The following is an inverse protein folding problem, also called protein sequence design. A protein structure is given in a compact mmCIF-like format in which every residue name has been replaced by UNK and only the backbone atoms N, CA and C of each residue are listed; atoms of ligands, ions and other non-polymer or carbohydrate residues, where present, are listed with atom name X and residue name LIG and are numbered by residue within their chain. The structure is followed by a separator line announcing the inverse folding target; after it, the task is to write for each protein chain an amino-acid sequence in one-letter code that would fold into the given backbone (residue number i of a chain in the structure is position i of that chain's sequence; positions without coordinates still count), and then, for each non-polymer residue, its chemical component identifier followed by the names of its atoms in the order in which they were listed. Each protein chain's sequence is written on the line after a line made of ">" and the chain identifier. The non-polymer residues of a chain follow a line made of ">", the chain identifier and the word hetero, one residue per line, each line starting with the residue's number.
data_IF_300780390050
#
_entry.id   IF_300780390050
#
_cell.length_a   1.000
_cell.length_b   1.000
_cell.length_c   1.000
_cell.angle_alpha   90.00
_cell.angle_beta   90.00
_cell.angle_gamma   90.00
#
_symmetry.space_group_name_H-M   'P 1'
#
loop_
_entity.id
_entity.type
_entity.pdbx_description
1 polymer ?
#
# COMPACT_ATOMS: atom_id res chain seq x y z
N UNK A 1 -5.15 -33.07 -6.74
CA UNK A 1 -4.90 -32.55 -8.25
C UNK A 1 -4.28 -31.11 -7.63
N UNK A 2 -3.09 -30.97 -8.28
CA UNK A 2 -2.55 -29.52 -8.13
C UNK A 2 -3.35 -28.80 -9.14
N UNK A 3 -3.57 -27.42 -8.49
CA UNK A 3 -4.27 -26.86 -9.29
C UNK A 3 -3.37 -26.46 -10.45
N UNK A 4 -3.85 -26.33 -11.89
CA UNK A 4 -2.55 -25.84 -12.55
C UNK A 4 -2.29 -24.08 -12.01
N UNK A 5 -1.23 -23.58 -12.09
CA UNK A 5 -0.66 -21.52 -11.55
C UNK A 5 -1.40 -21.13 -12.94
N UNK A 6 -2.95 -21.04 -12.38
CA UNK A 6 -3.54 -19.88 -12.93
C UNK A 6 -3.03 -18.64 -13.33
N UNK A 7 -2.34 -18.47 -14.19
CA UNK A 7 -1.47 -17.11 -14.58
C UNK A 7 -2.37 -15.84 -14.04
N UNK A 8 -2.30 -15.44 -12.91
CA UNK A 8 -2.70 -14.05 -12.57
C UNK A 8 -2.55 -12.79 -13.62
N UNK A 9 -3.68 -12.87 -14.55
CA UNK A 9 -3.75 -11.58 -15.27
C UNK A 9 -4.53 -10.26 -14.65
N UNK A 10 -4.70 -9.02 -15.28
CA UNK A 10 -5.44 -8.25 -14.70
C UNK A 10 -6.52 -8.05 -14.22
N UNK A 11 -7.59 -8.96 -15.36
CA UNK A 11 -9.09 -9.12 -15.19
C UNK A 11 -9.21 -10.11 -14.36
N UNK A 12 -8.59 -11.07 -14.07
CA UNK A 12 -8.53 -12.24 -13.39
C UNK A 12 -8.31 -11.82 -11.45
N UNK A 13 -7.41 -10.81 -11.79
CA UNK A 13 -7.26 -9.82 -10.49
C UNK A 13 -8.21 -9.20 -9.76
N UNK A 14 -8.71 -8.31 -11.11
CA UNK A 14 -9.70 -7.26 -10.85
C UNK A 14 -10.92 -8.25 -10.22
N UNK A 15 -11.25 -9.41 -11.07
CA UNK A 15 -12.31 -10.29 -10.49
C UNK A 15 -12.69 -10.56 -8.88
N UNK A 16 -11.10 -11.31 -8.63
CA UNK A 16 -11.05 -11.61 -7.00
C UNK A 16 -10.85 -10.48 -6.55
N UNK A 17 -10.17 -9.20 -6.78
CA UNK A 17 -10.30 -8.17 -5.47
C UNK A 17 -11.69 -7.18 -5.27
N UNK A 18 -12.84 -7.88 -6.70
CA UNK A 18 -14.10 -7.28 -6.15
C UNK A 18 -15.10 -8.26 -5.19
N UNK A 19 -14.76 -9.59 -5.97
CA UNK A 19 -14.90 -11.02 -4.99
C UNK A 19 -15.16 -10.20 -3.24
N UNK A 20 -14.01 -10.78 -3.12
CA UNK A 20 -13.48 -9.88 -1.77
C UNK A 20 -14.12 -8.22 -0.79
N UNK A 21 -14.90 -7.86 -1.63
CA UNK A 21 -15.29 -6.16 -1.58
C UNK A 21 -14.40 -5.34 -1.74
N UNK A 22 -13.48 -5.15 -2.23
CA UNK A 22 -12.22 -4.22 -2.39
C UNK A 22 -13.00 -3.61 -3.49
N UNK A 23 -13.44 -1.60 -3.33
CA UNK A 23 -14.12 -1.30 -3.82
C UNK A 23 -12.98 -0.28 -5.20
N UNK A 24 -11.96 -0.36 -4.85
CA UNK A 24 -10.87 -0.04 -5.95
C UNK A 24 -10.51 -0.95 -6.56
N UNK A 25 -10.84 -1.65 -6.94
CA UNK A 25 -10.12 -3.17 -7.49
C UNK A 25 -9.69 -2.91 -8.62
N UNK A 26 -9.89 -2.31 -9.54
CA UNK A 26 -8.94 -1.40 -11.09
C UNK A 26 -7.89 -1.26 -10.43
N UNK A 27 -7.75 -0.14 -10.06
CA UNK A 27 -6.49 0.82 -9.31
C UNK A 27 -5.67 0.07 -8.58
N UNK A 28 -6.10 -1.09 -7.18
CA UNK A 28 -5.41 -2.02 -6.82
C UNK A 28 -4.67 -3.05 -7.58
N UNK A 29 -5.47 -3.52 -8.46
CA UNK A 29 -4.91 -4.90 -9.16
C UNK A 29 -3.34 -4.36 -9.94
N UNK A 30 -3.78 -2.78 -10.70
CA UNK A 30 -2.64 -2.17 -11.65
C UNK A 30 -1.19 -2.07 -10.44
N UNK A 31 -1.90 -1.62 -9.23
CA UNK A 31 -0.69 -1.22 -8.61
C UNK A 31 -0.22 -2.74 -7.83
N UNK A 32 -0.51 -3.53 -7.45
CA UNK A 32 -0.28 -5.02 -7.27
C UNK A 32 0.62 -5.60 -8.44
N UNK A 33 -0.17 -5.72 -9.51
CA UNK A 33 0.97 -6.23 -10.63
C UNK A 33 1.42 -5.42 -11.09
N UNK A 34 1.84 -4.25 -11.00
CA UNK A 34 3.32 -3.12 -11.40
C UNK A 34 4.37 -3.66 -10.34
N UNK A 35 3.95 -3.67 -8.75
CA UNK A 35 4.73 -4.41 -7.63
C UNK A 35 5.56 -5.76 -7.58
N UNK A 36 4.42 -6.60 -8.16
CA UNK A 36 5.31 -8.01 -8.53
C UNK A 36 6.33 -8.31 -9.42
N UNK A 37 7.05 -9.61 -8.60
CA UNK A 37 7.82 -9.26 -10.58
C UNK A 37 8.11 -10.66 -10.12
N UNK A 38 7.70 -11.07 -9.98
CA UNK A 38 7.55 -13.11 -9.89
C UNK A 38 5.72 -13.14 -9.85
N UNK A 39 5.24 -14.16 -10.59
CA UNK A 39 3.85 -14.76 -10.57
C UNK A 39 3.58 -15.01 -9.04
N UNK A 40 5.11 -16.15 -8.11
CA UNK A 40 4.55 -16.37 -7.14
C UNK A 40 4.62 -15.21 -6.00
N UNK A 41 4.74 -13.88 -5.93
CA UNK A 41 5.02 -12.42 -5.12
C UNK A 41 3.56 -12.07 -6.17
N UNK A 42 3.41 -12.06 -6.78
CA UNK A 42 1.86 -11.76 -7.39
C UNK A 42 0.42 -12.78 -6.71
N UNK A 43 0.74 -13.60 -6.81
CA UNK A 43 0.00 -14.72 -6.49
C UNK A 43 -0.28 -14.18 -4.69
N UNK A 44 0.62 -14.34 -4.15
CA UNK A 44 0.94 -13.82 -2.44
C UNK A 44 0.29 -12.57 -2.04
N UNK A 45 0.54 -11.65 -3.40
CA UNK A 45 0.25 -10.09 -3.09
C UNK A 45 -1.55 -10.24 -2.93
N UNK A 46 -1.89 -10.51 -4.08
CA UNK A 46 -3.41 -11.04 -3.97
C UNK A 46 -4.27 -11.40 -3.05
N UNK A 47 -3.60 -13.11 -2.53
CA UNK A 47 -4.27 -13.61 -1.66
C UNK A 47 -4.31 -12.62 -0.05
N UNK A 48 -3.08 -11.92 0.35
CA UNK A 48 -3.20 -11.01 1.79
C UNK A 48 -4.22 -9.75 1.01
N UNK A 49 -4.34 -9.19 0.05
CA UNK A 49 -5.66 -8.31 -0.41
C UNK A 49 -6.35 -8.50 0.21
N UNK A 50 -7.00 -10.18 -0.36
CA UNK A 50 -8.25 -11.09 -0.73
C UNK A 50 -9.04 -11.08 1.28
N UNK A 51 -7.54 -11.14 1.74
CA UNK A 51 -7.44 -11.44 3.14
C UNK A 51 -7.73 -10.39 4.08
N UNK A 52 -7.93 -9.07 3.51
CA UNK A 52 -8.40 -8.07 4.10
C UNK A 52 -7.30 -6.93 4.33
N UNK A 53 -5.65 -7.56 3.95
CA UNK A 53 -4.87 -6.70 4.67
C UNK A 53 -4.77 -5.46 3.81
N UNK A 54 -4.65 -4.37 4.43
CA UNK A 54 -4.29 -3.10 3.65
C UNK A 54 -3.31 -3.49 2.63
N UNK A 55 -3.51 -2.40 1.36
CA UNK A 55 -2.58 -2.58 0.33
C UNK A 55 -1.52 -2.26 0.20
N UNK A 56 -1.30 -1.31 1.33
CA UNK A 56 0.23 -0.32 1.81
C UNK A 56 1.20 -1.65 2.30
N UNK A 57 0.49 -2.32 3.33
CA UNK A 57 1.26 -3.57 3.51
C UNK A 57 1.22 -4.97 2.39
N UNK A 58 0.34 -5.01 1.60
CA UNK A 58 0.82 -5.74 0.17
C UNK A 58 1.87 -5.60 -0.22
N UNK A 59 2.06 -3.78 -0.63
CA UNK A 59 2.73 -3.34 -1.16
C UNK A 59 4.04 -2.84 -1.00
N UNK A 60 4.16 -3.16 0.23
CA UNK A 60 5.68 -2.99 1.62
C UNK A 60 5.60 -1.09 1.48
N UNK A 61 4.88 -0.44 0.89
CA UNK A 61 5.02 1.14 0.92
C UNK A 61 3.76 1.67 0.69
N UNK A 62 3.67 3.26 1.63
CA UNK A 62 2.88 3.97 1.05
C UNK A 62 3.24 5.09 0.54
N UNK A 63 2.31 6.32 -0.84
CA UNK A 63 2.64 7.58 -0.86
C UNK A 63 2.17 8.46 0.77
N UNK A 64 3.14 9.28 0.54
CA UNK A 64 3.13 10.60 1.37
C UNK A 64 3.92 11.80 1.10
N UNK A 65 3.04 12.93 0.90
CA UNK A 65 3.37 14.02 0.61
C UNK A 65 4.61 13.81 -0.20
N UNK A 66 4.33 13.37 -1.52
CA UNK A 66 4.66 12.87 -2.39
C UNK A 66 6.05 11.66 -2.51
N UNK A 67 6.49 11.44 -1.40
CA UNK A 67 7.28 10.54 -0.53
C UNK A 67 7.02 8.90 -0.65
N UNK A 68 7.90 8.24 -1.30
CA UNK A 68 7.47 6.70 -0.71
C UNK A 68 8.24 6.26 0.58
N UNK A 69 7.24 5.59 1.16
CA UNK A 69 7.43 5.47 2.83
C UNK A 69 7.44 4.18 2.86
N UNK A 70 8.86 3.35 2.91
CA UNK A 70 8.38 1.50 3.53
C UNK A 70 7.48 1.34 4.57
N UNK A 71 7.03 0.35 4.39
CA UNK A 71 5.67 -0.24 5.72
C UNK A 71 5.89 -1.46 5.95
N UNK A 72 5.90 -1.65 7.05
CA UNK A 72 6.04 -2.58 7.86
C UNK A 72 4.75 -3.49 8.11
N UNK A 73 4.33 -4.67 8.19
CA UNK A 73 3.15 -5.47 9.25
C UNK A 73 3.47 -4.38 10.54
N UNK A 74 2.52 -4.28 11.10
CA UNK A 74 2.55 -3.52 12.53
C UNK A 74 2.88 -2.16 12.72
N UNK A 75 3.26 -1.64 11.05
CA UNK A 75 3.82 0.01 11.24
C UNK A 75 2.73 0.72 10.76
N UNK A 76 2.41 1.72 11.37
CA UNK A 76 0.83 2.71 11.28
C UNK A 76 1.29 3.04 9.39
N UNK A 77 0.27 2.85 8.67
CA UNK A 77 0.04 3.35 7.33
C UNK A 77 -0.13 4.73 7.62
N UNK A 78 0.72 5.37 6.60
CA UNK A 78 0.75 6.95 6.65
C UNK A 78 -0.72 7.52 6.09
N UNK A 79 -1.45 8.25 6.84
CA UNK A 79 -2.71 8.91 5.90
C UNK A 79 -2.48 9.75 5.36
N UNK A 80 -2.81 10.30 4.07
CA UNK A 80 -3.19 11.78 3.42
C UNK A 80 -3.78 12.81 4.45
N UNK A 81 -4.77 12.32 5.05
CA UNK A 81 -5.23 13.65 5.95
C UNK A 81 -4.23 14.19 7.36
N UNK A 82 -3.21 13.70 7.27
CA UNK A 82 -1.74 13.73 8.12
C UNK A 82 -0.71 14.50 6.99
N UNK A 83 -0.47 14.79 5.98
CA UNK A 83 0.38 15.89 5.50
C UNK A 83 -0.38 17.30 5.46
N UNK A 84 -1.85 17.35 6.09
CA UNK A 84 -1.65 18.94 6.73
C UNK A 84 -1.09 19.43 7.63
N UNK A 85 -0.84 18.37 8.62
CA UNK A 85 -0.07 18.35 10.07
C UNK A 85 1.38 18.73 9.70
N UNK A 86 1.56 18.21 8.74
CA UNK A 86 3.22 18.19 8.57
C UNK A 86 3.44 19.61 7.50
N UNK A 87 2.47 19.85 6.78
CA UNK A 87 2.71 21.04 6.28
C UNK A 87 2.35 22.48 7.64
N UNK A 88 1.74 22.30 8.29
CA UNK A 88 1.52 23.33 9.55
C UNK A 88 2.87 23.23 10.57
N UNK A 89 3.33 22.29 10.51
CA UNK A 89 4.36 22.37 11.12
C UNK A 89 5.68 23.00 10.63
N UNK A 90 5.72 22.66 9.18
CA UNK A 90 7.06 23.41 7.86
C UNK A 90 6.65 24.98 8.10
N UNK A 91 5.40 25.12 7.67
CA UNK A 91 5.58 26.59 8.48
C UNK A 91 5.41 27.54 9.35
N UNK A 92 5.48 26.35 10.84
CA UNK A 92 6.06 27.27 12.11
C UNK A 92 7.42 26.89 12.33
N UNK A 93 8.33 26.13 11.60
CA UNK A 93 9.56 26.14 11.88
C UNK A 93 10.17 26.96 10.72
N UNK A 94 11.52 27.43 11.84
CA UNK A 94 12.46 28.70 11.25
C UNK A 94 13.75 27.84 11.08
N UNK A 95 14.63 27.97 9.77
CA UNK A 95 16.14 27.44 9.69
C UNK A 95 16.34 27.34 10.91
N UNK A 96 16.91 26.22 11.41
CA UNK A 96 17.96 25.88 12.32
C UNK A 96 16.78 25.02 13.51
N UNK A 97 15.62 25.61 13.50
CA UNK A 97 14.70 24.78 14.36
C UNK A 97 15.12 23.14 14.37
N UNK A 98 15.21 22.84 15.85
CA UNK A 98 15.23 21.09 16.28
C UNK A 98 13.71 20.90 16.02
N UNK A 99 12.81 19.98 15.68
CA UNK A 99 11.57 19.23 15.87
C UNK A 99 11.89 17.72 16.14
N UNK A 100 10.81 17.46 16.63
CA UNK A 100 11.00 16.28 17.37
C UNK A 100 9.27 15.54 17.01
N UNK A 101 9.03 14.51 16.03
CA UNK A 101 8.00 13.98 15.97
C UNK A 101 7.85 12.65 17.05
N UNK A 102 6.95 12.82 17.64
CA UNK A 102 6.42 11.82 18.77
C UNK A 102 5.54 10.36 17.93
N UNK A 103 5.59 9.60 18.32
CA UNK A 103 5.60 7.83 17.39
C UNK A 103 5.22 8.52 16.13
N UNK A 104 6.36 8.40 15.20
CA UNK A 104 6.60 8.45 14.05
C UNK A 104 6.69 7.35 13.00
N UNK A 105 5.73 6.44 13.87
CA UNK A 105 5.27 5.60 12.85
C UNK A 105 5.11 4.02 13.90
#
# INVERSE_FOLDING_TARGET
>A
MPASPSLLTLPTVIARLRAAGCVFAEDEARLILSAARTPGELASAVDRRVAGLPLEHVLGRAEFRGLRILVDPGVFVPRRRTEFLVDRAAALARPGAVVVDLCCG
#
